data_IF_072650940106
#
_entry.id   IF_072650940106
#
_cell.length_a   1.000
_cell.length_b   1.000
_cell.length_c   1.000
_cell.angle_alpha   90.00
_cell.angle_beta   90.00
_cell.angle_gamma   90.00
#
_symmetry.space_group_name_H-M   'P 1'
#
loop_
_entity.id
_entity.type
_entity.pdbx_description
1 polymer ?
#
# COMPACT_ATOMS: atom_id res chain seq x y z
N UNK A 1 17.11 12.53 8.23
CA UNK A 1 16.39 12.36 7.00
C UNK A 1 16.26 10.47 6.63
N UNK A 2 15.96 9.80 7.60
CA UNK A 2 16.32 8.59 7.70
C UNK A 2 15.19 7.15 7.57
N UNK A 3 14.01 7.39 7.78
CA UNK A 3 12.58 6.62 7.41
C UNK A 3 11.69 7.38 6.46
N UNK A 4 11.56 6.43 5.55
CA UNK A 4 10.63 6.83 4.39
C UNK A 4 9.92 5.48 4.40
N UNK A 5 8.23 5.97 5.13
CA UNK A 5 7.34 4.71 5.23
C UNK A 5 6.99 4.36 3.73
N UNK A 6 6.77 2.68 3.90
CA UNK A 6 6.11 2.12 2.43
C UNK A 6 4.74 2.41 1.83
N UNK A 7 4.13 3.65 1.66
CA UNK A 7 3.14 3.98 1.74
C UNK A 7 2.60 3.25 0.24
N UNK A 8 3.37 2.89 -0.73
CA UNK A 8 3.08 2.68 -2.07
C UNK A 8 2.57 1.01 -1.84
N UNK A 9 1.30 1.08 -2.02
CA UNK A 9 0.72 -0.33 -2.11
C UNK A 9 0.36 -0.19 -3.28
N UNK A 10 0.44 -1.74 -4.15
CA UNK A 10 -0.38 -2.07 -5.48
C UNK A 10 -1.09 -3.56 -5.12
N UNK A 11 -2.37 -3.65 -5.44
CA UNK A 11 -3.26 -4.42 -5.53
C UNK A 11 -3.54 -5.03 -7.05
N UNK A 12 -3.30 -5.93 -7.23
CA UNK A 12 -4.29 -6.88 -8.51
C UNK A 12 -5.17 -8.09 -8.40
N UNK A 13 -5.99 -7.99 -9.67
CA UNK A 13 -6.63 -9.52 -9.61
C UNK A 13 -6.12 -10.76 -9.50
N UNK A 14 -6.77 -11.52 -9.23
CA UNK A 14 -6.65 -13.10 -8.79
C UNK A 14 -5.93 -13.84 -10.20
N UNK A 15 -6.63 -13.74 -11.66
CA UNK A 15 -5.78 -14.04 -12.67
C UNK A 15 -4.62 -13.32 -13.46
N UNK A 16 -4.30 -12.52 -12.29
CA UNK A 16 -2.72 -11.35 -12.39
C UNK A 16 -1.38 -12.50 -11.75
N UNK A 17 -0.18 -13.06 -12.13
CA UNK A 17 0.47 -13.28 -11.34
C UNK A 17 1.59 -12.89 -11.44
N UNK A 18 2.55 -12.26 -10.35
CA UNK A 18 3.40 -11.33 -10.49
C UNK A 18 4.77 -11.81 -10.93
N UNK A 19 5.23 -11.27 -11.98
CA UNK A 19 6.84 -11.41 -12.47
C UNK A 19 8.02 -11.06 -12.12
N UNK A 20 7.42 -9.73 -11.85
CA UNK A 20 9.07 -8.99 -11.55
C UNK A 20 8.05 -7.72 -10.86
N UNK A 21 8.89 -7.22 -9.56
CA UNK A 21 8.40 -5.76 -8.98
C UNK A 21 10.03 -5.03 -8.82
N UNK A 22 10.25 -4.01 -9.18
CA UNK A 22 11.15 -3.17 -8.69
C UNK A 22 10.74 -1.69 -8.54
N UNK A 23 12.06 -1.25 -7.70
CA UNK A 23 11.65 0.73 -7.81
C UNK A 23 12.72 1.13 -8.26
N UNK A 24 12.28 1.88 -9.35
CA UNK A 24 12.99 2.60 -10.37
C UNK A 24 13.76 4.27 -9.71
N UNK A 25 14.52 4.57 -10.56
CA UNK A 25 15.61 5.68 -10.00
C UNK A 25 14.39 7.00 -9.66
N UNK A 26 15.72 7.54 -8.82
CA UNK A 26 14.78 8.92 -8.39
C UNK A 26 14.47 9.98 -9.53
N UNK A 27 13.25 10.51 -9.50
CA UNK A 27 13.25 11.38 -10.79
C UNK A 27 12.95 12.97 -10.33
N UNK A 28 13.17 13.56 -8.83
CA UNK A 28 12.96 14.27 -8.51
C UNK A 28 11.66 14.56 -7.64
N UNK A 29 10.71 13.43 -7.73
CA UNK A 29 9.34 13.54 -6.73
C UNK A 29 9.80 12.85 -5.48
N UNK A 30 9.16 13.19 -4.61
CA UNK A 30 9.04 12.37 -3.11
C UNK A 30 8.99 11.01 -3.20
N UNK A 31 8.23 10.66 -3.93
CA UNK A 31 7.66 9.35 -4.47
C UNK A 31 8.57 8.47 -5.14
N UNK A 32 9.10 7.21 -5.18
CA UNK A 32 9.77 6.38 -5.96
C UNK A 32 9.18 5.79 -6.92
N UNK A 33 9.13 5.93 -8.19
CA UNK A 33 8.39 5.21 -9.01
C UNK A 33 8.51 3.99 -9.06
N UNK A 34 7.77 2.67 -8.94
CA UNK A 34 7.61 1.54 -9.40
C UNK A 34 7.67 1.03 -9.91
N UNK A 35 8.17 -0.10 -11.33
CA UNK A 35 7.89 -0.93 -12.17
C UNK A 35 7.19 -2.42 -11.66
N UNK A 36 6.07 -2.77 -12.24
CA UNK A 36 5.62 -4.08 -11.62
C UNK A 36 5.15 -4.62 -13.24
N UNK A 37 5.55 -6.27 -13.52
CA UNK A 37 5.36 -6.90 -14.61
C UNK A 37 4.60 -8.07 -13.54
N UNK A 38 3.17 -7.92 -14.29
CA UNK A 38 2.25 -9.24 -14.47
C UNK A 38 1.91 -9.85 -15.56
N UNK A 39 1.69 -11.31 -15.10
CA UNK A 39 1.59 -12.03 -16.19
C UNK A 39 0.02 -12.53 -16.32
N UNK A 40 -0.78 -12.80 -16.90
CA UNK A 40 -2.08 -13.03 -17.06
C UNK A 40 -2.51 -14.68 -17.06
N UNK A 41 -2.69 -15.26 -16.31
CA UNK A 41 -2.77 -16.62 -16.16
C UNK A 41 -4.16 -16.58 -15.65
N UNK A 42 -5.31 -17.11 -16.07
CA UNK A 42 -6.97 -17.56 -15.99
C UNK A 42 -6.54 -19.00 -15.36
N UNK A 43 -6.99 -19.15 -14.17
CA UNK A 43 -7.19 -20.31 -13.69
C UNK A 43 -6.22 -20.68 -12.38
N UNK A 44 -5.31 -20.11 -12.08
CA UNK A 44 -4.26 -19.90 -10.73
C UNK A 44 -5.15 -19.53 -9.14
N UNK A 45 -6.69 -19.63 -9.57
CA UNK A 45 -7.75 -18.65 -8.45
C UNK A 45 -7.66 -19.48 -7.14
N UNK A 46 -6.80 -20.64 -7.18
CA UNK A 46 -7.10 -21.42 -6.15
C UNK A 46 -5.63 -21.27 -5.18
N UNK A 47 -4.68 -20.89 -5.99
CA UNK A 47 -3.32 -21.08 -5.08
C UNK A 47 -3.03 -19.80 -4.40
N UNK A 48 -4.20 -19.09 -5.16
CA UNK A 48 -4.01 -17.57 -4.21
C UNK A 48 -5.12 -16.80 -3.62
N UNK A 49 -5.12 -17.85 -2.34
CA UNK A 49 -5.98 -17.49 -1.20
C UNK A 49 -6.23 -16.26 -0.94
N UNK A 50 -6.90 -15.55 -0.66
CA UNK A 50 -6.48 -13.97 0.55
C UNK A 50 -6.34 -14.48 1.56
N UNK A 51 -5.92 -14.12 2.78
CA UNK A 51 -5.52 -14.73 4.08
C UNK A 51 -6.77 -14.26 4.63
N UNK A 52 -7.29 -15.14 5.40
CA UNK A 52 -8.38 -15.07 6.47
C UNK A 52 -8.55 -13.89 6.92
N UNK A 53 -9.58 -12.92 6.90
CA UNK A 53 -9.49 -12.04 7.66
C UNK A 53 -9.55 -12.37 9.17
N UNK A 54 -9.13 -11.64 9.91
CA UNK A 54 -9.06 -11.38 11.55
C UNK A 54 -9.91 -10.11 11.92
N UNK A 55 -10.66 -10.69 12.78
CA UNK A 55 -11.80 -9.81 13.51
C UNK A 55 -11.15 -8.62 13.36
N UNK A 56 -9.81 -7.99 14.21
CA UNK A 56 -9.39 -6.60 14.38
C UNK A 56 -8.73 -5.94 13.01
N UNK A 57 -8.76 -6.72 11.50
CA UNK A 57 -8.28 -6.00 10.94
C UNK A 57 -9.24 -4.85 10.41
N UNK A 58 -10.31 -4.54 10.55
CA UNK A 58 -11.72 -3.57 10.38
C UNK A 58 -11.00 -2.39 11.74
N UNK A 59 -11.01 -2.83 12.58
CA UNK A 59 -10.83 -2.17 13.80
C UNK A 59 -9.05 -1.13 13.63
N UNK A 60 -8.25 -1.77 13.35
CA UNK A 60 -6.82 -1.28 13.05
C UNK A 60 -7.01 -0.43 11.81
N UNK A 61 -7.92 -0.74 11.19
CA UNK A 61 -8.25 0.16 9.51
C UNK A 61 -8.72 1.54 9.93
N UNK A 62 -10.24 1.62 10.87
CA UNK A 62 -10.53 2.30 11.67
C UNK A 62 -9.59 3.15 12.39
N UNK A 63 -8.88 2.60 13.16
CA UNK A 63 -8.55 3.92 13.93
C UNK A 63 -7.05 4.23 12.92
N UNK A 64 -6.84 3.65 11.88
CA UNK A 64 -5.49 4.52 11.43
C UNK A 64 -6.22 5.47 10.47
N UNK A 65 -6.89 5.44 10.11
CA UNK A 65 -7.93 6.34 9.24
C UNK A 65 -8.08 8.17 10.37
N UNK A 66 -8.50 7.11 11.71
CA UNK A 66 -8.87 8.43 12.94
C UNK A 66 -7.29 8.98 13.13
N UNK A 67 -6.62 8.44 13.86
CA UNK A 67 -5.23 8.82 13.98
C UNK A 67 -4.57 9.69 12.79
N UNK A 68 -4.80 9.42 11.76
CA UNK A 68 -4.43 10.36 10.65
C UNK A 68 -5.25 11.22 10.33
N UNK A 69 -6.83 11.79 10.95
CA UNK A 69 -7.08 12.83 10.63
C UNK A 69 -6.82 13.80 11.94
N UNK A 70 -6.81 13.00 13.25
CA UNK A 70 -6.73 13.84 14.22
C UNK A 70 -4.98 14.41 14.55
N UNK A 71 -4.02 13.63 13.47
CA UNK A 71 -2.80 14.49 13.34
C UNK A 71 -2.77 15.49 12.86
N UNK A 72 -3.72 15.54 11.44
CA UNK A 72 -4.07 16.60 10.51
C UNK A 72 -4.75 18.21 11.49
N UNK A 73 -5.15 17.25 12.08
CA UNK A 73 -5.86 18.69 12.48
C UNK A 73 -4.72 19.47 14.01
N UNK A 74 -4.23 18.84 14.64
CA UNK A 74 -3.10 19.12 15.22
C UNK A 74 -1.70 19.94 14.56
N UNK A 75 -1.46 19.74 13.58
CA UNK A 75 -0.74 20.44 12.53
C UNK A 75 -1.16 22.27 11.80
N UNK A 76 -2.58 22.11 11.81
CA UNK A 76 -2.97 23.29 11.59
C UNK A 76 -2.68 24.30 12.41
N UNK A 77 -3.19 23.94 13.86
CA UNK A 77 -3.30 24.41 15.07
C UNK A 77 -1.86 25.54 15.39
N UNK A 78 -1.24 24.80 15.49
CA UNK A 78 0.41 25.05 15.29
C UNK A 78 1.42 26.01 14.31
N UNK A 79 0.38 26.18 13.38
CA UNK A 79 1.46 26.58 12.25
C UNK A 79 0.35 28.45 12.32
N UNK A 80 -0.34 28.83 13.49
CA UNK A 80 -1.46 29.66 13.22
C UNK A 80 -0.93 30.75 14.75
#
# INVERSE_FOLDING_TARGET
>A
PCLRWPLDHVFHGREFSLVNMRRLDYFGSDYFPIYIKLEYVPGLSEDQQPDEKNDGDHDGARQKVEEATDNVVTEQVDEK
#
